data_IF_785798020964
#
_entry.id   IF_785798020964
#
_cell.length_a   1.000
_cell.length_b   1.000
_cell.length_c   1.000
_cell.angle_alpha   90.00
_cell.angle_beta   90.00
_cell.angle_gamma   90.00
#
_symmetry.space_group_name_H-M   'P 1'
#
loop_
_entity.id
_entity.type
_entity.pdbx_description
1 polymer ?
#
# COMPACT_ATOMS: atom_id res chain seq x y z
N UNK A 1 -7.09 9.72 -39.96
CA UNK A 1 -8.11 8.24 -40.19
C UNK A 1 -7.19 7.22 -40.01
N UNK A 2 -7.91 6.14 -39.04
CA UNK A 2 -7.40 5.05 -38.41
C UNK A 2 -6.79 4.65 -37.58
N UNK A 3 -7.04 4.81 -36.18
CA UNK A 3 -7.12 4.43 -34.91
C UNK A 3 -6.57 2.92 -35.10
N UNK A 4 -5.31 2.36 -34.53
CA UNK A 4 -4.76 0.83 -34.77
C UNK A 4 -4.87 0.60 -33.10
N UNK A 5 -6.14 0.24 -32.41
CA UNK A 5 -5.63 -0.51 -31.81
C UNK A 5 -4.79 -1.66 -31.86
N UNK A 6 -3.43 -2.10 -30.79
CA UNK A 6 -2.83 -2.63 -30.39
C UNK A 6 -3.13 -3.39 -29.47
N UNK A 7 -3.48 -4.59 -29.11
CA UNK A 7 -4.02 -5.23 -27.85
C UNK A 7 -3.02 -4.83 -27.11
N UNK A 8 -3.16 -4.88 -25.36
CA UNK A 8 -3.03 -5.84 -24.30
C UNK A 8 -1.48 -6.24 -24.34
N UNK A 9 -0.54 -5.83 -24.42
CA UNK A 9 0.86 -6.65 -23.90
C UNK A 9 1.54 -5.54 -23.11
N UNK A 10 1.12 -4.49 -22.68
CA UNK A 10 1.53 -3.62 -21.57
C UNK A 10 1.95 -4.14 -20.32
N UNK A 11 0.80 -5.29 -19.67
CA UNK A 11 0.77 -5.64 -18.40
C UNK A 11 1.90 -5.85 -17.21
N UNK A 12 2.83 -6.48 -17.92
CA UNK A 12 4.12 -6.72 -17.23
C UNK A 12 4.98 -5.51 -17.12
N UNK A 13 5.11 -4.49 -17.67
CA UNK A 13 6.05 -3.56 -17.38
C UNK A 13 5.61 -2.66 -16.17
N UNK A 14 4.10 -2.65 -15.82
CA UNK A 14 3.83 -1.99 -14.59
C UNK A 14 4.39 -2.92 -13.25
N UNK A 15 4.37 -4.03 -13.52
CA UNK A 15 5.02 -4.62 -12.11
C UNK A 15 6.17 -4.81 -11.76
N UNK A 16 7.35 -4.19 -12.82
CA UNK A 16 8.33 -4.41 -12.39
C UNK A 16 8.86 -2.68 -11.99
N UNK A 17 7.96 -2.10 -11.57
CA UNK A 17 8.16 -0.37 -11.39
C UNK A 17 7.73 -0.30 -10.01
N UNK A 18 8.13 -1.47 -9.00
CA UNK A 18 8.08 -1.04 -7.46
C UNK A 18 9.28 -1.58 -7.24
N UNK A 19 10.58 -1.11 -7.03
CA UNK A 19 11.51 -1.12 -6.25
C UNK A 19 11.76 -2.66 -5.04
N UNK A 20 11.82 -3.66 -5.31
CA UNK A 20 11.78 -4.67 -4.32
C UNK A 20 10.58 -5.61 -4.16
N UNK A 21 9.50 -5.21 -4.51
CA UNK A 21 8.35 -6.16 -5.42
C UNK A 21 8.43 -7.37 -6.61
N UNK A 22 9.02 -8.23 -6.43
CA UNK A 22 9.05 -9.50 -7.39
C UNK A 22 8.00 -9.24 -8.14
N UNK A 23 6.61 -9.52 -7.99
CA UNK A 23 5.01 -9.50 -8.26
C UNK A 23 3.93 -8.89 -7.21
N UNK A 24 3.22 -7.70 -8.37
CA UNK A 24 1.94 -7.47 -7.36
C UNK A 24 0.81 -8.17 -7.24
N UNK A 25 0.35 -8.83 -6.35
CA UNK A 25 -0.74 -9.78 -6.01
C UNK A 25 -2.25 -9.07 -5.91
N UNK A 26 -2.22 -7.78 -5.26
CA UNK A 26 -3.09 -6.61 -5.52
C UNK A 26 -2.44 -5.41 -4.36
N UNK A 27 -4.10 -4.49 -4.85
CA UNK A 27 -3.51 -2.95 -4.34
C UNK A 27 -5.02 -2.89 -3.24
N UNK A 28 -4.54 -2.04 -2.35
CA UNK A 28 -5.38 -1.94 -1.61
C UNK A 28 -5.11 -0.47 -1.92
N UNK A 29 -6.35 1.03 -1.62
CA UNK A 29 -6.52 1.67 -1.28
C UNK A 29 -7.14 2.23 -0.69
N UNK A 30 -6.82 3.46 0.47
CA UNK A 30 -7.68 4.07 1.79
C UNK A 30 -7.02 5.72 1.70
N UNK A 31 -7.98 6.60 2.64
CA UNK A 31 -7.80 7.74 3.05
C UNK A 31 -8.08 8.04 4.21
N UNK A 32 -7.55 8.87 4.33
CA UNK A 32 -7.53 9.72 6.23
C UNK A 32 -7.38 10.79 6.15
N UNK A 33 -8.27 11.25 7.08
CA UNK A 33 -8.12 13.00 7.26
C UNK A 33 -7.70 13.21 8.92
N UNK A 34 -7.41 14.27 9.35
CA UNK A 34 -7.47 14.72 10.45
C UNK A 34 -8.12 16.33 10.58
N UNK A 35 -9.14 16.36 11.02
CA UNK A 35 -10.48 17.46 11.16
C UNK A 35 -10.15 18.22 11.83
N UNK A 36 -9.46 18.28 12.65
CA UNK A 36 -8.99 19.75 14.07
C UNK A 36 -7.34 19.63 13.55
N UNK A 37 -6.70 19.26 12.48
CA UNK A 37 -6.19 19.90 12.22
C UNK A 37 -4.36 19.14 13.40
N UNK A 38 -3.09 19.66 12.54
CA UNK A 38 -1.75 19.08 13.11
C UNK A 38 -1.15 18.10 13.77
N UNK A 39 -2.21 17.07 12.74
CA UNK A 39 -1.90 15.32 13.50
C UNK A 39 -1.75 14.65 11.71
N UNK A 40 -0.86 15.10 11.44
CA UNK A 40 -0.58 14.07 10.07
C UNK A 40 -0.21 12.62 10.03
N UNK A 41 -0.02 11.66 11.31
CA UNK A 41 -0.05 10.83 11.81
C UNK A 41 -1.27 10.01 11.77
N UNK A 42 -2.03 10.76 12.71
CA UNK A 42 -3.98 10.23 12.75
C UNK A 42 -4.26 10.37 11.49
N UNK A 43 -4.02 11.01 10.14
CA UNK A 43 -4.49 11.16 9.24
C UNK A 43 -4.00 9.57 7.86
N UNK A 44 -2.90 9.34 8.25
CA UNK A 44 -2.08 8.41 7.73
C UNK A 44 -2.21 7.52 8.09
N UNK A 45 -2.73 6.72 9.53
CA UNK A 45 -3.24 5.68 10.18
C UNK A 45 -4.82 5.33 9.65
N UNK A 46 -5.71 6.64 9.68
CA UNK A 46 -6.54 5.93 9.42
C UNK A 46 -6.51 5.92 7.86
N UNK A 47 -6.01 6.34 6.81
CA UNK A 47 -5.81 5.98 5.56
C UNK A 47 -5.23 4.58 5.48
N UNK A 48 -4.65 4.05 6.31
CA UNK A 48 -3.89 2.29 6.21
C UNK A 48 -5.24 2.06 6.43
N UNK A 49 -5.72 2.21 8.00
CA UNK A 49 -6.87 1.41 8.46
C UNK A 49 -8.18 0.94 7.40
N UNK A 50 -8.23 2.30 7.22
CA UNK A 50 -9.25 2.27 5.87
C UNK A 50 -9.12 1.16 4.76
N UNK A 51 -7.68 1.35 4.13
CA UNK A 51 -7.43 0.68 2.79
C UNK A 51 -7.66 -0.61 3.12
N UNK A 52 -6.90 -1.45 4.68
CA UNK A 52 -7.18 -2.87 4.78
C UNK A 52 -8.65 -3.25 5.73
N UNK A 53 -9.73 -2.31 6.04
CA UNK A 53 -10.24 -3.14 7.17
C UNK A 53 -12.06 -3.72 6.47
N UNK A 54 -11.62 -3.16 5.08
CA UNK A 54 -12.70 -3.95 4.41
C UNK A 54 -12.58 -5.10 3.49
N UNK A 55 -11.65 -5.99 3.70
CA UNK A 55 -10.69 -7.10 2.27
C UNK A 55 -9.78 -8.39 3.56
N UNK A 56 -10.22 -9.29 3.01
CA UNK A 56 -10.00 -10.40 3.61
C UNK A 56 -9.45 -11.46 2.81
N UNK A 57 -8.28 -11.71 3.16
CA UNK A 57 -7.50 -12.54 2.07
C UNK A 57 -6.61 -13.80 2.77
N UNK A 58 -8.09 -14.48 3.06
CA UNK A 58 -7.68 -16.25 3.95
C UNK A 58 -6.65 -17.35 3.08
N UNK A 59 -6.79 -16.62 1.66
CA UNK A 59 -5.95 -18.01 0.89
C UNK A 59 -4.17 -17.31 0.97
N UNK A 60 -4.14 -16.35 1.78
CA UNK A 60 -2.55 -15.77 1.64
C UNK A 60 -1.26 -17.02 1.83
N UNK A 61 -1.68 -17.80 2.62
CA UNK A 61 -0.82 -19.28 3.13
C UNK A 61 -0.84 -20.59 1.99
N UNK A 62 -1.92 -20.00 1.30
CA UNK A 62 -1.21 -20.95 -0.16
C UNK A 62 -1.04 -20.29 -1.32
N UNK A 63 -0.84 -18.98 -1.50
CA UNK A 63 -0.35 -17.88 -2.72
C UNK A 63 1.36 -17.72 -2.21
N UNK A 64 1.30 -17.80 -0.52
CA UNK A 64 2.98 -16.62 -0.34
C UNK A 64 3.46 -17.68 0.06
N UNK A 65 4.71 -18.52 0.15
CA UNK A 65 5.62 -19.15 0.79
C UNK A 65 5.66 -18.27 1.90
N UNK A 66 5.64 -18.94 3.13
CA UNK A 66 5.91 -18.09 4.54
C UNK A 66 4.31 -17.95 4.86
N UNK A 67 3.54 -17.50 4.18
CA UNK A 67 2.58 -17.23 4.53
C UNK A 67 2.43 -15.40 4.68
N UNK A 68 1.52 -15.00 6.03
CA UNK A 68 1.57 -13.65 6.50
C UNK A 68 2.71 -12.72 6.81
N UNK A 69 3.65 -13.91 7.89
CA UNK A 69 4.93 -13.90 7.97
C UNK A 69 5.49 -13.33 6.87
N UNK A 70 6.00 -13.85 5.54
CA UNK A 70 6.80 -13.49 4.68
C UNK A 70 5.76 -12.79 3.52
N UNK A 71 4.78 -12.24 3.28
CA UNK A 71 4.35 -11.30 2.98
C UNK A 71 4.83 -9.78 2.92
N UNK A 72 5.55 -9.47 1.59
CA UNK A 72 5.87 -8.48 1.65
C UNK A 72 4.95 -7.07 1.10
N UNK A 73 5.09 -6.37 2.03
CA UNK A 73 4.11 -5.06 2.45
C UNK A 73 4.55 -3.56 2.22
N UNK A 74 4.13 -3.16 1.05
CA UNK A 74 4.90 -1.64 0.42
C UNK A 74 3.38 -0.85 0.40
N UNK A 75 3.93 0.19 1.63
CA UNK A 75 2.73 1.17 2.00
C UNK A 75 3.50 2.64 0.93
N UNK A 76 2.26 3.48 0.24
CA UNK A 76 3.11 4.39 -0.34
C UNK A 76 1.87 5.62 0.47
N UNK A 77 2.45 6.52 1.02
CA UNK A 77 1.43 7.51 1.19
C UNK A 77 1.41 9.02 1.07
N UNK A 78 0.61 9.41 0.27
CA UNK A 78 0.87 11.00 -0.36
C UNK A 78 -0.21 11.88 0.77
N UNK A 79 0.92 12.81 1.45
CA UNK A 79 0.98 13.88 2.99
C UNK A 79 1.40 14.86 2.36
N UNK A 80 1.01 15.71 3.06
CA UNK A 80 1.36 17.49 2.75
C UNK A 80 2.94 17.37 3.36
N UNK A 81 3.99 17.93 2.49
CA UNK A 81 5.27 17.57 1.93
C UNK A 81 6.00 18.39 3.21
N UNK A 82 5.40 19.53 3.75
CA UNK A 82 5.90 20.67 4.89
C UNK A 82 6.08 19.85 6.58
N UNK A 83 4.81 18.75 6.46
CA UNK A 83 4.29 17.95 7.74
C UNK A 83 5.09 16.48 7.42
N UNK A 84 5.70 15.96 6.23
CA UNK A 84 6.14 14.37 6.11
C UNK A 84 7.60 14.09 6.95
N UNK A 85 8.42 15.27 7.84
CA UNK A 85 8.81 14.50 8.74
C UNK A 85 8.09 14.14 10.08
N UNK A 86 7.20 15.17 10.36
CA UNK A 86 6.31 14.75 12.06
C UNK A 86 5.78 13.79 11.90
N UNK A 87 6.28 13.08 10.85
CA UNK A 87 4.84 11.46 10.47
C UNK A 87 5.35 10.10 11.42
N UNK A 88 5.02 9.38 12.19
CA UNK A 88 5.35 8.78 13.30
C UNK A 88 5.01 7.23 12.61
N UNK A 89 6.15 7.01 12.27
CA UNK A 89 6.43 5.82 11.22
C UNK A 89 5.93 4.55 11.94
N UNK A 90 6.57 4.57 13.43
CA UNK A 90 6.15 3.44 13.79
C UNK A 90 4.30 2.77 14.16
N UNK A 91 3.63 3.47 14.29
CA UNK A 91 2.59 4.34 14.36
C UNK A 91 1.33 3.80 12.78
N UNK A 92 2.48 3.94 12.17
CA UNK A 92 1.40 3.50 10.63
C UNK A 92 1.98 1.91 10.73
N UNK A 93 3.06 1.44 10.58
CA UNK A 93 3.54 -0.14 10.62
C UNK A 93 2.61 -0.94 11.30
N UNK A 94 2.22 -0.13 12.80
CA UNK A 94 1.08 -0.88 13.96
C UNK A 94 0.12 -1.32 13.45
N UNK A 95 -0.49 -0.32 12.37
CA UNK A 95 -1.67 -0.56 11.38
C UNK A 95 -2.08 -1.92 10.68
N UNK A 96 -0.65 -2.35 10.28
CA UNK A 96 -1.16 -3.90 9.89
C UNK A 96 -0.70 -5.00 10.58
N UNK A 97 -1.20 -5.91 11.12
CA UNK A 97 -0.80 -7.08 11.90
C UNK A 97 -0.17 -8.04 11.18
N UNK A 98 0.22 -7.66 10.35
CA UNK A 98 0.81 -8.82 9.54
C UNK A 98 2.22 -8.54 8.23
N UNK A 99 3.09 -8.95 7.70
CA UNK A 99 4.01 -9.01 6.73
C UNK A 99 5.12 -8.36 6.84
N UNK A 100 6.27 -7.82 5.89
CA UNK A 100 7.54 -6.95 6.11
C UNK A 100 6.93 -5.58 5.84
N UNK A 101 6.59 -4.63 6.72
CA UNK A 101 6.39 -3.40 6.05
C UNK A 101 6.99 -2.54 5.78
N UNK A 102 7.54 -1.80 4.72
CA UNK A 102 7.94 -1.03 4.07
C UNK A 102 6.90 0.35 3.59
N UNK A 103 7.11 1.57 4.47
CA UNK A 103 6.57 2.57 4.25
C UNK A 103 7.10 3.56 3.22
N UNK A 104 6.88 4.26 2.11
CA UNK A 104 7.46 4.73 1.34
C UNK A 104 6.83 6.63 0.89
#
# INVERSE_FOLDING_TARGET
>A
PALRMTALDDAESYVTVLPGLKQVLFIEVGFGADQHGQDITKAAVRACRNAIEFNSIPSITAIIPGGYADMALRVTLALPKALASSLDLDKVKAVFPYGKKEIV
#
